data_IF_532160463969
#
_entry.id   IF_532160463969
#
_cell.length_a   1.000
_cell.length_b   1.000
_cell.length_c   1.000
_cell.angle_alpha   90.00
_cell.angle_beta   90.00
_cell.angle_gamma   90.00
#
_symmetry.space_group_name_H-M   'P 1'
#
loop_
_entity.id
_entity.type
_entity.pdbx_description
1 polymer ?
#
# COMPACT_ATOMS: atom_id res chain seq x y z
N UNK A 1 -8.76 17.57 -2.92
CA UNK A 1 -9.12 16.92 -3.99
C UNK A 1 -10.39 16.29 -4.30
N UNK A 2 -10.98 15.95 -5.37
CA UNK A 2 -12.14 15.22 -4.98
C UNK A 2 -11.80 13.81 -4.96
N UNK A 3 -12.40 13.37 -3.67
CA UNK A 3 -12.82 11.57 -3.85
C UNK A 3 -13.90 11.46 -3.89
N UNK A 4 -14.32 10.08 -4.35
CA UNK A 4 -15.86 9.42 -5.06
C UNK A 4 -15.86 7.96 -4.98
N UNK A 5 -16.14 7.04 -4.77
CA UNK A 5 -16.69 6.07 -5.40
C UNK A 5 -16.32 5.73 -6.43
N UNK A 6 -15.64 4.89 -7.00
CA UNK A 6 -14.89 4.47 -8.47
C UNK A 6 -17.23 3.99 -8.67
N UNK A 7 -17.16 4.01 -10.15
CA UNK A 7 -18.03 3.99 -11.23
C UNK A 7 -17.78 2.35 -11.07
N UNK A 8 -18.65 1.67 -12.08
CA UNK A 8 -19.04 0.10 -12.48
C UNK A 8 -17.23 0.25 -13.25
N UNK A 9 -17.33 1.12 -14.38
CA UNK A 9 -16.62 1.10 -15.22
C UNK A 9 -14.83 1.01 -15.47
N UNK A 10 -15.03 2.09 -13.64
CA UNK A 10 -14.14 2.02 -13.32
C UNK A 10 -13.18 1.02 -12.48
N UNK A 11 -14.21 -0.11 -11.95
CA UNK A 11 -13.68 -1.09 -11.07
C UNK A 11 -13.61 -2.23 -12.33
N UNK A 12 -13.93 -2.36 -13.28
CA UNK A 12 -14.11 -3.33 -14.43
C UNK A 12 -12.48 -3.05 -15.71
N UNK A 13 -12.11 -1.91 -14.85
CA UNK A 13 -10.83 -1.15 -15.06
C UNK A 13 -9.74 -1.50 -13.81
N UNK A 14 -10.25 -2.23 -13.01
CA UNK A 14 -9.49 -1.54 -11.65
C UNK A 14 -7.65 -1.47 -11.62
N UNK A 15 -7.09 -2.51 -12.14
CA UNK A 15 -6.09 -2.88 -12.38
C UNK A 15 -5.13 -2.05 -12.72
N UNK A 16 -5.69 -1.89 -14.12
CA UNK A 16 -5.04 -0.21 -14.94
C UNK A 16 -4.98 0.87 -14.56
N UNK A 17 -5.59 1.25 -13.50
CA UNK A 17 -6.07 2.44 -12.64
C UNK A 17 -5.03 2.52 -11.30
N UNK A 18 -4.97 1.23 -10.97
CA UNK A 18 -3.84 1.22 -9.56
C UNK A 18 -2.10 1.30 -10.32
N UNK A 19 -1.76 0.63 -11.66
CA UNK A 19 -0.53 0.45 -11.91
C UNK A 19 -0.23 1.92 -12.57
N UNK A 20 -1.50 2.42 -12.41
CA UNK A 20 -1.20 4.38 -12.98
C UNK A 20 -0.85 5.43 -11.65
N UNK A 21 -0.91 4.02 -10.53
CA UNK A 21 -0.78 4.97 -9.48
C UNK A 21 0.76 5.39 -9.30
N UNK A 22 1.40 6.93 -8.36
CA UNK A 22 2.54 7.17 -8.59
C UNK A 22 3.87 6.15 -8.19
N UNK A 23 3.49 5.22 -7.60
CA UNK A 23 4.17 4.21 -6.60
C UNK A 23 4.25 3.02 -7.81
N UNK A 24 3.41 2.76 -9.32
CA UNK A 24 3.33 1.94 -9.99
C UNK A 24 2.32 0.95 -9.72
N UNK A 25 1.80 1.21 -8.69
CA UNK A 25 0.90 -0.05 -8.39
C UNK A 25 1.11 -0.90 -7.19
N UNK A 26 0.66 -1.71 -6.37
CA UNK A 26 0.73 -2.44 -5.86
C UNK A 26 -0.16 -3.59 -5.65
N UNK A 27 0.04 -4.56 -5.72
CA UNK A 27 -0.78 -6.49 -5.69
C UNK A 27 -1.67 -6.31 -4.41
N UNK A 28 -1.52 -5.35 -3.52
CA UNK A 28 -2.54 -5.49 -2.03
C UNK A 28 -3.43 -4.43 -2.82
N UNK A 29 -4.04 -3.68 -3.93
CA UNK A 29 -4.44 -2.80 -3.87
C UNK A 29 -5.55 -3.41 -5.40
N UNK A 30 -5.16 -4.53 -5.54
CA UNK A 30 -5.63 -5.26 -7.10
C UNK A 30 -6.90 -6.04 -7.18
N UNK A 31 -7.68 -6.02 -7.78
CA UNK A 31 -9.21 -6.24 -7.88
C UNK A 31 -8.84 -7.65 -7.19
N UNK A 32 -8.32 -8.53 -8.01
CA UNK A 32 -7.97 -10.11 -7.63
C UNK A 32 -8.03 -10.03 -6.24
N UNK A 33 -7.00 -9.58 -5.11
CA UNK A 33 -7.33 -9.65 -3.68
C UNK A 33 -8.34 -8.99 -3.22
N UNK A 34 -8.46 -7.96 -3.90
CA UNK A 34 -9.72 -7.44 -3.27
C UNK A 34 -10.54 -8.23 -3.12
N UNK A 35 -11.25 -9.38 -4.22
CA UNK A 35 -11.94 -10.44 -4.29
C UNK A 35 -11.75 -11.54 -3.15
N UNK A 36 -10.58 -11.93 -3.12
CA UNK A 36 -9.96 -12.72 -2.29
C UNK A 36 -10.66 -12.02 -0.57
N UNK A 37 -10.08 -10.77 -0.10
CA UNK A 37 -10.35 -9.87 0.68
C UNK A 37 -12.18 -10.17 1.19
N UNK A 38 -12.98 -9.66 -0.08
CA UNK A 38 -14.46 -9.91 0.49
C UNK A 38 -14.66 -11.34 0.42
N UNK A 39 -14.36 -12.13 0.25
CA UNK A 39 -14.44 -13.94 0.36
C UNK A 39 -14.16 -13.59 1.92
N UNK A 40 -13.22 -13.26 2.96
CA UNK A 40 -13.18 -13.38 3.92
C UNK A 40 -13.68 -12.54 4.91
N UNK A 41 -14.57 -11.72 4.66
CA UNK A 41 -15.52 -11.12 4.88
C UNK A 41 -14.82 -9.17 5.02
N UNK A 42 -14.23 -9.14 4.16
CA UNK A 42 -14.01 -7.27 4.34
C UNK A 42 -15.31 -7.28 3.44
N UNK A 43 -15.82 -5.90 3.06
CA UNK A 43 -16.43 -5.12 2.35
C UNK A 43 -15.47 -4.31 1.42
N UNK A 44 -15.42 -4.31 0.28
CA UNK A 44 -14.54 -3.51 -0.65
C UNK A 44 -14.99 -2.55 -1.00
N UNK A 45 -14.16 -1.18 -0.78
CA UNK A 45 -14.53 -0.02 -1.45
C UNK A 45 -13.34 0.47 -2.44
N UNK A 46 -14.09 0.79 -3.68
CA UNK A 46 -12.72 1.26 -4.16
C UNK A 46 -13.01 2.73 -4.68
N UNK A 47 -11.92 3.33 -4.70
CA UNK A 47 -12.09 4.87 -4.18
C UNK A 47 -11.14 5.54 -5.61
N UNK A 48 -11.47 6.23 -5.74
CA UNK A 48 -10.88 7.07 -6.76
C UNK A 48 -10.66 8.90 -7.13
N UNK A 49 -9.30 9.43 -6.64
CA UNK A 49 -8.67 10.94 -6.04
C UNK A 49 -7.62 11.55 -7.66
N UNK A 50 -7.90 12.77 -7.63
CA UNK A 50 -6.96 13.26 -9.20
C UNK A 50 -5.51 12.39 -8.68
N UNK A 51 -5.71 11.93 -7.86
CA UNK A 51 -4.14 11.24 -7.21
C UNK A 51 -3.62 9.74 -7.50
N UNK A 52 -4.69 9.13 -7.30
CA UNK A 52 -4.75 7.76 -6.86
C UNK A 52 -5.65 7.23 -7.07
N UNK A 53 -6.16 5.88 -7.47
CA UNK A 53 -7.05 5.04 -7.05
C UNK A 53 -6.74 3.77 -5.95
N UNK A 54 -7.57 3.70 -5.16
CA UNK A 54 -7.23 3.23 -3.55
C UNK A 54 -8.23 2.27 -3.64
N UNK A 55 -8.04 0.96 -2.90
CA UNK A 55 -8.71 -0.24 -2.99
C UNK A 55 -8.94 -0.08 -1.08
N UNK A 56 -9.78 -0.02 -0.43
CA UNK A 56 -10.13 -0.24 0.82
C UNK A 56 -10.82 -1.21 1.31
N UNK A 57 -10.29 -1.58 2.85
CA UNK A 57 -11.23 -2.46 3.15
C UNK A 57 -12.00 -2.29 4.30
N UNK A 58 -13.28 -2.46 4.13
CA UNK A 58 -14.06 -1.59 5.50
C UNK A 58 -14.85 -3.37 5.93
N UNK A 59 -14.82 -2.42 7.25
CA UNK A 59 -15.51 -3.34 8.43
C UNK A 59 -16.58 -2.55 9.15
N UNK A 60 -18.02 -2.68 9.14
CA UNK A 60 -18.79 -1.96 9.68
C UNK A 60 -18.87 -2.98 11.28
N UNK A 61 -19.33 -1.82 12.44
CA UNK A 61 -19.63 -2.21 13.79
C UNK A 61 -20.70 -1.18 14.33
N UNK A 62 -21.18 -2.34 14.91
CA UNK A 62 -22.67 -1.63 15.44
C UNK A 62 -22.55 -0.11 16.62
N UNK A 63 -22.78 1.33 16.41
CA UNK A 63 -22.92 2.27 16.58
C UNK A 63 -21.71 3.21 16.93
N UNK A 64 -20.66 2.83 16.23
CA UNK A 64 -19.21 3.21 15.49
C UNK A 64 -19.21 3.50 14.26
N UNK A 65 -19.73 2.90 13.48
CA UNK A 65 -19.63 3.08 12.45
C UNK A 65 -18.96 1.96 11.40
N UNK A 66 -17.98 3.04 10.68
CA UNK A 66 -17.30 2.14 9.73
C UNK A 66 -15.79 2.50 10.17
N UNK A 67 -15.08 1.22 9.90
CA UNK A 67 -13.33 0.95 10.10
C UNK A 67 -12.90 0.78 8.44
N UNK A 68 -11.91 1.70 8.12
CA UNK A 68 -11.43 1.70 6.80
C UNK A 68 -9.49 1.56 6.95
N UNK A 69 -9.71 0.60 6.41
CA UNK A 69 -8.04 -0.58 6.30
C UNK A 69 -7.79 -0.46 4.75
N UNK A 70 -7.08 0.39 4.54
CA UNK A 70 -5.43 0.72 2.56
C UNK A 70 -4.31 0.03 3.54
N UNK A 71 -4.42 -1.20 2.78
CA UNK A 71 -3.45 -1.94 2.80
C UNK A 71 -2.37 -1.26 1.37
N UNK A 72 -1.16 -1.55 1.82
CA UNK A 72 0.16 -0.92 0.94
C UNK A 72 0.00 0.34 0.12
N UNK A 73 -0.99 1.39 0.32
CA UNK A 73 -1.62 2.75 0.50
C UNK A 73 -1.93 3.76 1.72
N UNK A 74 -2.38 4.90 1.20
CA UNK A 74 -2.27 5.35 -0.42
C UNK A 74 -1.20 5.79 -1.14
N UNK A 75 -1.00 5.53 -2.51
CA UNK A 75 0.38 5.68 -3.40
C UNK A 75 0.19 7.37 -3.54
N UNK A 76 1.79 7.51 -3.08
CA UNK A 76 2.11 9.18 -3.10
C UNK A 76 3.48 9.48 -3.35
N UNK A 77 3.80 10.43 -4.51
CA UNK A 77 5.31 10.52 -4.61
C UNK A 77 6.16 11.29 -3.38
N UNK A 78 5.06 12.29 -2.97
CA UNK A 78 5.74 12.93 -1.62
C UNK A 78 5.21 13.00 -0.38
N UNK A 79 5.85 13.08 0.83
CA UNK A 79 5.06 13.34 1.70
C UNK A 79 4.17 14.57 2.06
N UNK A 80 4.11 15.36 1.19
CA UNK A 80 3.34 16.49 1.34
C UNK A 80 2.63 16.49 0.43
N UNK A 81 2.16 15.15 -1.11
CA UNK A 81 1.41 15.35 -1.55
C UNK A 81 0.55 13.72 -0.53
N UNK A 82 1.32 13.21 0.17
CA UNK A 82 0.29 12.57 1.14
C UNK A 82 -0.90 13.28 2.05
N UNK A 83 0.24 13.80 2.67
CA UNK A 83 -0.55 15.29 3.65
C UNK A 83 -1.89 15.74 3.10
N UNK A 84 -2.01 16.67 1.72
CA UNK A 84 -2.76 16.62 1.43
C UNK A 84 -3.79 16.19 0.67
N UNK A 85 -3.54 14.84 0.36
CA UNK A 85 -4.47 13.64 0.09
C UNK A 85 -5.27 13.38 1.59
N UNK A 86 -4.39 13.16 2.96
CA UNK A 86 -4.92 12.46 3.94
C UNK A 86 -6.05 13.68 4.60
N UNK A 87 -5.86 14.94 4.34
CA UNK A 87 -6.83 15.91 4.83
C UNK A 87 -8.43 15.50 3.70
N UNK A 88 -8.29 15.59 2.62
CA UNK A 88 -9.35 15.09 2.11
C UNK A 88 -9.89 13.96 2.20
N UNK A 89 -9.26 12.84 2.46
CA UNK A 89 -9.61 11.45 2.93
C UNK A 89 -10.41 11.51 3.89
N UNK A 90 -10.20 12.15 5.30
CA UNK A 90 -10.32 12.28 6.31
C UNK A 90 -11.83 13.28 6.14
N UNK A 91 -11.73 13.83 5.30
CA UNK A 91 -13.24 14.42 5.37
C UNK A 91 -14.14 13.93 4.32
N UNK A 92 -13.59 12.75 3.55
CA UNK A 92 -14.75 11.88 2.81
C UNK A 92 -15.10 10.89 3.57
N UNK A 93 -13.98 10.28 4.55
CA UNK A 93 -14.31 8.83 5.43
C UNK A 93 -15.32 9.71 6.63
N UNK A 94 -15.60 10.72 6.95
CA UNK A 94 -15.93 11.23 8.25
C UNK A 94 -17.05 11.41 7.54
N UNK A 95 -17.86 11.33 6.01
CA UNK A 95 -18.95 12.05 5.40
C UNK A 95 -19.19 10.42 5.38
N UNK A 96 -18.93 9.32 5.28
CA UNK A 96 -19.38 8.38 5.35
C UNK A 96 -19.33 7.29 6.52
N UNK A 97 -19.41 8.00 7.22
CA UNK A 97 -19.48 7.44 8.90
C UNK A 97 -18.63 6.75 9.42
N UNK A 98 -17.46 6.65 9.16
CA UNK A 98 -15.91 6.24 9.23
C UNK A 98 -15.26 6.54 10.66
N UNK A 99 -15.25 5.38 11.67
CA UNK A 99 -14.71 6.52 13.18
C UNK A 99 -12.91 6.39 13.30
N UNK A 100 -12.56 5.48 11.99
CA UNK A 100 -10.77 5.30 11.87
C UNK A 100 -10.53 4.33 10.73
N UNK A 101 -9.55 5.43 10.22
CA UNK A 101 -9.06 4.66 8.87
C UNK A 101 -7.51 3.93 9.73
N UNK A 102 -6.97 3.09 8.76
CA UNK A 102 -5.47 2.89 8.73
C UNK A 102 -4.97 2.49 7.44
N UNK A 103 -4.00 2.80 7.40
CA UNK A 103 -2.86 3.18 6.31
C UNK A 103 -1.95 2.39 6.08
N UNK A 104 -1.06 2.25 5.21
CA UNK A 104 -0.02 1.08 5.31
C UNK A 104 0.65 1.61 3.97
N UNK A 105 1.07 2.86 3.77
CA UNK A 105 2.17 2.87 2.45
C UNK A 105 3.46 2.75 2.39
N UNK A 106 3.27 2.27 1.22
CA UNK A 106 4.96 1.83 1.03
C UNK A 106 6.07 3.15 1.21
N UNK A 107 6.69 3.48 1.51
CA UNK A 107 7.83 4.13 1.85
C UNK A 107 8.86 3.83 2.32
N UNK A 108 10.21 4.93 2.02
CA UNK A 108 11.53 4.25 2.19
C UNK A 108 11.70 4.70 4.07
N UNK A 109 11.47 3.83 4.83
CA UNK A 109 12.00 3.37 6.07
C UNK A 109 13.54 4.38 6.30
N UNK A 110 13.19 5.83 6.70
CA UNK A 110 14.56 6.36 7.34
C UNK A 110 13.93 7.46 8.03
N UNK A 111 14.76 7.90 9.24
CA UNK A 111 14.42 8.97 9.96
C UNK A 111 13.39 10.45 9.73
N UNK A 112 13.86 11.19 7.99
CA UNK A 112 13.21 12.35 8.00
C UNK A 112 11.87 11.57 7.68
N UNK A 113 11.71 10.39 7.05
CA UNK A 113 10.04 9.99 6.58
C UNK A 113 9.04 9.97 8.18
N UNK A 114 9.90 9.26 8.79
CA UNK A 114 8.88 8.95 10.10
C UNK A 114 8.71 10.32 11.21
N UNK A 115 9.65 11.42 11.08
CA UNK A 115 9.60 12.63 11.37
C UNK A 115 8.33 13.49 10.51
N UNK A 116 8.31 13.74 9.53
CA UNK A 116 7.06 14.02 8.37
C UNK A 116 6.12 13.31 8.33
N UNK A 117 5.98 11.89 8.84
CA UNK A 117 4.65 11.18 8.94
C UNK A 117 4.16 11.61 10.33
N UNK A 118 5.03 11.93 10.94
CA UNK A 118 4.47 12.48 13.03
C UNK A 118 3.68 13.90 12.48
N UNK A 119 4.45 14.29 11.91
CA UNK A 119 4.04 15.92 11.21
C UNK A 119 2.71 16.34 10.97
N UNK A 120 2.05 14.93 9.85
CA UNK A 120 0.92 14.40 9.42
C UNK A 120 -0.21 14.41 10.26
N UNK A 121 -0.06 14.32 11.73
CA UNK A 121 -0.92 13.75 12.81
C UNK A 121 -1.06 12.31 12.46
N UNK A 122 -0.33 11.41 12.42
CA UNK A 122 -0.54 9.83 11.83
C UNK A 122 -0.02 9.19 13.38
N UNK A 123 -1.01 8.40 13.51
CA UNK A 123 -0.21 7.51 14.83
C UNK A 123 0.41 6.29 14.46
N UNK A 124 1.41 5.63 14.59
CA UNK A 124 2.14 4.57 14.60
C UNK A 124 1.01 3.58 15.19
N UNK A 125 0.95 2.45 14.28
CA UNK A 125 0.30 1.36 14.91
C UNK A 125 0.78 0.22 14.24
N UNK A 126 0.63 -1.25 14.68
CA UNK A 126 0.82 -2.66 14.52
C UNK A 126 0.49 -2.90 12.96
N UNK A 127 0.95 -3.15 12.51
CA UNK A 127 0.81 -3.53 10.67
C UNK A 127 -0.85 -4.67 10.88
N UNK A 128 -1.19 -4.54 10.22
CA UNK A 128 -1.94 -5.80 9.87
C UNK A 128 -1.46 -6.45 8.48
N UNK A 129 -0.70 -6.58 7.58
CA UNK A 129 0.36 -7.28 6.60
C UNK A 129 1.74 -8.30 7.96
N UNK A 130 1.93 -9.42 7.79
CA UNK A 130 3.07 -9.82 8.61
C UNK A 130 4.05 -9.23 7.81
N UNK A 131 4.25 -8.85 6.71
CA UNK A 131 5.75 -8.18 6.37
C UNK A 131 5.55 -7.20 6.76
N UNK A 132 5.90 -6.16 7.63
CA UNK A 132 6.38 -4.86 7.77
C UNK A 132 7.33 -3.97 7.23
N UNK A 133 7.94 -4.93 6.38
CA UNK A 133 9.68 -4.01 5.23
C UNK A 133 9.57 -5.18 4.36
N UNK A 134 10.23 -4.74 3.09
CA UNK A 134 10.43 -5.19 2.20
C UNK A 134 12.22 -5.20 2.02
N UNK A 135 12.72 -6.02 0.84
CA UNK A 135 13.55 -5.15 0.34
C UNK A 135 13.72 -5.36 -1.16
N UNK A 136 13.70 -4.18 -1.97
CA UNK A 136 14.09 -4.31 -3.32
C UNK A 136 14.93 -4.50 -4.06
N UNK A 137 15.28 -5.76 -4.70
CA UNK A 137 16.46 -5.77 -5.77
C UNK A 137 16.38 -5.48 -6.99
N UNK A 138 17.24 -4.15 -7.52
CA UNK A 138 17.03 -4.25 -8.83
C UNK A 138 17.67 -5.30 -9.77
N UNK A 139 16.72 -5.85 -10.68
CA UNK A 139 17.28 -7.21 -11.63
C UNK A 139 17.55 -6.93 -13.24
N UNK A 140 17.65 -5.59 -13.39
CA UNK A 140 18.03 -5.23 -14.58
C UNK A 140 19.71 -5.07 -14.78
N UNK A 141 20.89 -5.21 -13.84
CA UNK A 141 21.91 -5.94 -14.11
C UNK A 141 22.19 -7.30 -14.42
N UNK A 142 23.04 -7.29 -15.28
CA UNK A 142 23.48 -9.25 -15.31
C UNK A 142 23.38 -9.86 -13.96
N UNK A 143 23.76 -10.94 -13.58
CA UNK A 143 23.00 -12.23 -12.78
C UNK A 143 25.20 -11.75 -11.54
N UNK A 144 25.84 -11.51 -13.09
CA UNK A 144 26.85 -11.72 -11.93
C UNK A 144 27.23 -10.46 -10.92
N UNK A 145 26.43 -9.32 -11.25
CA UNK A 145 27.05 -8.01 -11.12
C UNK A 145 25.55 -7.68 -9.71
N UNK A 146 24.74 -8.48 -10.02
CA UNK A 146 23.96 -8.83 -8.93
C UNK A 146 24.28 -9.37 -7.81
N UNK A 147 24.90 -10.55 -7.58
CA UNK A 147 25.60 -11.39 -7.28
C UNK A 147 26.35 -10.54 -6.72
N UNK A 148 27.94 -9.97 -6.93
CA UNK A 148 28.49 -8.92 -6.70
C UNK A 148 27.92 -7.97 -5.61
N UNK A 149 27.02 -7.37 -5.74
CA UNK A 149 26.33 -6.50 -4.81
C UNK A 149 26.09 -7.36 -3.84
N UNK A 150 25.52 -8.39 -3.89
CA UNK A 150 24.46 -8.66 -2.50
C UNK A 150 25.78 -9.07 -1.41
N UNK A 151 25.62 -8.82 -0.19
CA UNK A 151 26.24 -9.01 1.31
C UNK A 151 26.90 -10.46 0.91
N UNK A 152 28.23 -10.56 1.26
CA UNK A 152 28.82 -11.52 1.60
C UNK A 152 28.23 -13.17 2.01
N UNK A 153 27.69 -12.72 3.15
CA UNK A 153 26.81 -13.91 3.81
C UNK A 153 25.96 -15.07 2.52
N UNK A 154 25.02 -13.65 1.96
CA UNK A 154 24.40 -14.50 0.79
C UNK A 154 24.66 -15.08 -0.09
N UNK A 155 26.35 -14.57 -0.55
CA UNK A 155 27.14 -14.90 -1.91
C UNK A 155 27.34 -16.17 -1.57
N UNK A 156 28.21 -16.17 -0.09
CA UNK A 156 28.97 -17.85 -0.26
C UNK A 156 27.59 -18.70 0.55
N UNK A 157 26.04 -18.43 0.74
CA UNK A 157 24.83 -19.28 1.10
C UNK A 157 24.87 -19.87 -0.87
N UNK A 158 24.56 -19.09 -1.49
CA UNK A 158 24.41 -19.34 -3.18
C UNK A 158 25.36 -20.32 -3.77
N UNK A 159 26.26 -20.12 -3.11
CA UNK A 159 27.42 -20.68 -3.84
C UNK A 159 27.93 -22.01 -3.20
N UNK A 160 27.30 -22.35 -1.94
CA UNK A 160 27.56 -23.25 -1.50
C UNK A 160 25.97 -24.32 -1.76
N UNK A 161 25.05 -23.74 -2.18
CA UNK A 161 24.20 -24.45 -3.01
C UNK A 161 24.23 -24.68 -4.45
N UNK A 162 24.97 -24.13 -4.95
CA UNK A 162 25.24 -24.65 -6.06
C UNK A 162 26.23 -25.58 -6.11
N UNK A 163 27.17 -25.71 -5.08
CA UNK A 163 28.09 -26.88 -4.71
C UNK A 163 27.49 -28.39 -4.33
N UNK A 164 26.15 -27.61 -3.80
CA UNK A 164 25.37 -29.41 -3.08
C UNK A 164 24.23 -29.52 -3.93
N UNK A 165 24.00 -28.71 -5.25
CA UNK A 165 23.08 -29.25 -6.42
C UNK A 165 22.25 -28.88 -6.54
N UNK A 166 21.19 -27.68 -5.50
CA UNK A 166 19.93 -27.39 -5.36
C UNK A 166 20.55 -26.06 -6.41
#
# INVERSE_FOLDING_TARGET
>A
MNISFATKNQILNWNNLVIKNPDGGNIFQSYELSEIKSIQGWKIRYLISSSCALTVYEKSYPFLGRFWYVPKGPSFNTVDSLKKFLEDFKCFAKNNNVFFIKIEPEIIDDGNTKKLMAEADLIPCKPVQSNASTVILDTSPNLDKILQNLPQTSRYSINRAKKDGI
#
